data_IF_774298592035
#
_entry.id   IF_774298592035
#
_cell.length_a   1.000
_cell.length_b   1.000
_cell.length_c   1.000
_cell.angle_alpha   90.00
_cell.angle_beta   90.00
_cell.angle_gamma   90.00
#
_symmetry.space_group_name_H-M   'P 1'
#
loop_
_entity.id
_entity.type
_entity.pdbx_description
1 polymer ?
#
# COMPACT_ATOMS: atom_id res chain seq x y z
N UNK A 1 24.60 -4.30 1.19
CA UNK A 1 25.10 -3.34 0.45
C UNK A 1 26.67 -3.25 -0.30
N UNK A 2 26.69 -4.29 -1.58
CA UNK A 2 27.93 -4.51 -1.82
C UNK A 2 27.12 -4.94 -3.35
N UNK A 3 26.43 -4.98 -3.64
CA UNK A 3 25.67 -5.37 -4.69
C UNK A 3 25.87 -7.10 -5.07
N UNK A 4 25.82 -7.76 -3.79
CA UNK A 4 25.21 -8.78 -3.78
C UNK A 4 24.23 -9.77 -4.56
N UNK A 5 23.19 -9.26 -4.26
CA UNK A 5 21.48 -9.16 -4.29
C UNK A 5 21.52 -10.96 -3.51
N UNK A 6 22.07 -11.04 -2.90
CA UNK A 6 21.37 -12.07 -1.43
C UNK A 6 20.21 -11.78 -1.25
N UNK A 7 19.36 -12.27 -2.05
CA UNK A 7 17.69 -11.86 -1.65
C UNK A 7 17.02 -12.75 -0.69
N UNK A 8 17.45 -14.20 -0.75
CA UNK A 8 17.08 -14.89 0.33
C UNK A 8 17.88 -14.51 1.86
N UNK A 9 18.68 -14.11 2.12
CA UNK A 9 18.95 -13.69 3.20
C UNK A 9 18.50 -12.31 3.63
N UNK A 10 18.40 -11.26 2.48
CA UNK A 10 17.33 -10.39 2.90
C UNK A 10 16.16 -10.59 3.10
N UNK A 11 15.37 -11.44 2.60
CA UNK A 11 14.35 -11.53 3.22
C UNK A 11 14.07 -12.46 4.42
N UNK A 12 14.85 -12.95 4.77
CA UNK A 12 15.56 -13.74 6.28
C UNK A 12 15.68 -12.40 7.21
N UNK A 13 16.44 -11.43 6.43
CA UNK A 13 16.87 -10.30 7.74
C UNK A 13 15.84 -9.36 8.02
N UNK A 14 14.83 -9.02 6.93
CA UNK A 14 13.94 -8.32 6.95
C UNK A 14 12.48 -8.83 7.56
N UNK A 15 12.09 -10.04 7.94
CA UNK A 15 11.24 -11.08 8.37
C UNK A 15 11.48 -10.97 9.50
N UNK A 16 13.03 -11.11 10.15
CA UNK A 16 13.35 -11.21 11.56
C UNK A 16 13.40 -9.55 11.73
N UNK A 17 13.49 -8.41 11.25
CA UNK A 17 13.74 -7.46 11.94
C UNK A 17 12.15 -6.96 11.97
N UNK A 18 11.43 -7.47 11.42
CA UNK A 18 9.99 -7.16 11.90
C UNK A 18 9.00 -7.61 12.64
N UNK A 19 9.89 -9.10 13.00
CA UNK A 19 9.24 -9.50 14.26
C UNK A 19 9.86 -9.18 15.92
N UNK A 20 11.05 -8.86 15.65
CA UNK A 20 11.30 -8.52 16.91
C UNK A 20 11.11 -6.62 17.35
N UNK A 21 10.59 -5.98 15.83
CA UNK A 21 10.33 -4.59 16.24
C UNK A 21 8.88 -4.71 16.78
N UNK A 22 8.04 -5.76 16.53
CA UNK A 22 6.89 -6.27 16.82
C UNK A 22 6.89 -7.04 18.33
N UNK A 23 7.90 -8.09 18.29
CA UNK A 23 7.79 -8.64 19.54
C UNK A 23 8.49 -7.25 20.95
N UNK A 24 9.09 -5.93 20.50
CA UNK A 24 9.31 -5.50 21.34
C UNK A 24 8.08 -4.43 22.16
N UNK A 25 7.05 -4.43 20.76
CA UNK A 25 5.54 -4.09 21.29
C UNK A 25 5.30 -2.85 20.07
N UNK A 26 6.35 -2.48 19.42
CA UNK A 26 6.14 -1.52 18.48
C UNK A 26 5.34 -1.43 17.28
N UNK A 27 4.45 -1.19 16.74
CA UNK A 27 4.02 -1.92 15.20
C UNK A 27 4.90 -0.90 14.46
N UNK A 28 4.52 -1.89 12.86
CA UNK A 28 5.77 -1.69 12.04
C UNK A 28 4.91 -1.32 10.70
N UNK A 29 5.18 -0.90 9.82
CA UNK A 29 4.74 -0.05 8.71
C UNK A 29 6.05 -0.37 7.38
N UNK A 30 5.31 -0.33 6.48
CA UNK A 30 6.08 -0.24 5.29
C UNK A 30 5.46 -0.16 3.47
N UNK A 31 6.32 -0.67 2.52
CA UNK A 31 5.61 0.13 1.04
C UNK A 31 5.81 -1.26 0.45
N UNK A 32 4.67 -1.96 -0.04
CA UNK A 32 4.60 -2.57 -1.15
C UNK A 32 5.03 -2.29 -2.41
N UNK A 33 5.56 -2.93 -2.99
CA UNK A 33 6.39 -2.75 -4.62
C UNK A 33 5.94 -3.80 -5.70
N UNK A 34 5.41 -4.96 -5.04
CA UNK A 34 5.24 -5.81 -6.00
C UNK A 34 4.39 -7.27 -5.33
N UNK A 35 4.23 -7.86 -6.19
CA UNK A 35 2.89 -8.98 -5.78
C UNK A 35 3.21 -10.09 -5.20
N UNK A 36 4.57 -10.20 -4.48
CA UNK A 36 5.32 -11.49 -4.40
C UNK A 36 5.65 -11.16 -2.85
N UNK A 37 6.22 -10.51 -2.28
CA UNK A 37 6.61 -10.04 -0.95
C UNK A 37 6.20 -9.52 -0.04
N UNK A 38 5.02 -9.55 -0.36
CA UNK A 38 3.76 -10.02 1.12
C UNK A 38 3.74 -11.14 1.37
N UNK A 39 3.83 -12.24 0.74
CA UNK A 39 3.68 -13.03 1.18
C UNK A 39 4.88 -13.86 2.00
N UNK A 40 5.87 -12.32 2.09
CA UNK A 40 7.13 -13.24 3.43
C UNK A 40 6.52 -12.22 4.84
N UNK A 41 6.04 -10.94 4.38
CA UNK A 41 6.73 -9.94 5.81
C UNK A 41 5.00 -9.20 6.06
N UNK A 42 3.95 -9.50 5.16
CA UNK A 42 2.54 -8.59 5.33
C UNK A 42 2.07 -8.78 6.88
N UNK A 43 2.35 -9.77 7.31
CA UNK A 43 1.65 -10.92 8.28
C UNK A 43 2.15 -9.84 9.68
N UNK A 44 3.38 -9.05 9.35
CA UNK A 44 4.20 -8.18 10.23
C UNK A 44 4.04 -6.83 10.39
N UNK A 45 2.99 -6.54 9.42
CA UNK A 45 3.21 -4.92 8.77
C UNK A 45 1.74 -4.51 9.22
N UNK A 46 1.27 -3.74 10.25
CA UNK A 46 0.39 -2.91 11.17
C UNK A 46 0.19 -1.98 9.87
N UNK A 47 0.28 -1.19 8.90
CA UNK A 47 0.14 -0.53 8.17
C UNK A 47 0.79 -0.75 6.29
N UNK A 48 0.33 -0.22 5.50
CA UNK A 48 0.96 -0.72 4.28
C UNK A 48 0.61 0.84 3.46
N UNK A 49 2.09 0.68 2.64
CA UNK A 49 1.75 2.37 1.55
C UNK A 49 1.99 1.72 0.09
N UNK A 50 0.94 2.51 -0.80
CA UNK A 50 1.01 2.06 -2.22
C UNK A 50 1.93 3.59 -2.50
N UNK A 51 2.62 3.37 -3.68
CA UNK A 51 3.77 4.47 -3.83
C UNK A 51 3.19 5.54 -4.81
N UNK A 52 3.80 6.82 -5.01
CA UNK A 52 2.94 8.17 -5.85
C UNK A 52 3.57 7.46 -7.51
N UNK A 53 4.42 6.08 -7.51
CA UNK A 53 4.36 5.45 -8.82
C UNK A 53 3.88 4.44 -9.11
N UNK A 54 3.08 3.99 -7.89
CA UNK A 54 2.63 2.50 -8.20
C UNK A 54 0.74 2.81 -8.26
N UNK A 55 0.66 4.35 -7.50
CA UNK A 55 -0.78 4.65 -7.26
C UNK A 55 -1.49 4.38 -8.29
N UNK A 56 -1.94 4.54 -9.62
CA UNK A 56 -2.00 4.34 -10.44
C UNK A 56 -2.12 3.21 -10.93
N UNK A 57 -1.17 2.08 -10.71
CA UNK A 57 -1.14 0.81 -10.91
C UNK A 57 -2.30 -0.02 -10.91
N UNK A 58 -3.03 -0.47 -11.69
CA UNK A 58 -4.32 -1.57 -11.63
C UNK A 58 -3.30 -2.81 -10.60
N UNK A 59 -2.69 -3.75 -10.92
CA UNK A 59 -2.58 -4.65 -10.13
C UNK A 59 -1.61 -4.48 -8.36
N UNK A 60 -1.29 -2.90 -8.36
CA UNK A 60 -1.02 -2.70 -6.80
C UNK A 60 -2.64 -2.33 -6.11
N UNK A 61 -3.28 -1.50 -7.07
CA UNK A 61 -4.78 -1.65 -6.01
C UNK A 61 -5.25 -2.71 -5.87
N UNK A 62 -5.23 -3.85 -7.35
CA UNK A 62 -5.97 -5.30 -6.73
C UNK A 62 -5.16 -6.16 -5.60
N UNK A 63 -3.95 -5.71 -5.39
CA UNK A 63 -2.96 -6.22 -4.21
C UNK A 63 -3.49 -5.39 -2.82
N UNK A 64 -3.29 -4.44 -3.17
CA UNK A 64 -4.06 -3.60 -1.70
C UNK A 64 -5.78 -3.68 -1.23
N UNK A 65 -6.61 -4.35 -2.07
CA UNK A 65 -7.82 -4.96 -1.84
C UNK A 65 -7.16 -6.32 -1.29
N UNK A 66 -6.26 -6.98 -1.22
CA UNK A 66 -5.87 -8.37 -0.18
C UNK A 66 -5.42 -7.85 0.89
N UNK A 67 -4.67 -6.77 1.20
CA UNK A 67 -3.58 -6.83 2.13
C UNK A 67 -4.80 -6.83 3.23
N UNK A 68 -4.07 -7.34 4.56
CA UNK A 68 -3.96 -7.20 5.55
C UNK A 68 -4.54 -6.27 6.85
N UNK A 69 -3.57 -5.22 6.04
CA UNK A 69 -3.71 -3.89 7.42
C UNK A 69 -4.51 -3.02 6.51
N UNK A 70 -4.48 -1.66 7.37
CA UNK A 70 -5.27 -0.54 6.27
C UNK A 70 -3.82 0.08 5.58
N UNK A 71 -4.27 0.62 4.00
CA UNK A 71 -3.48 0.88 3.20
C UNK A 71 -3.54 2.51 2.85
N UNK A 72 -2.69 3.54 3.31
CA UNK A 72 -1.73 4.56 2.46
C UNK A 72 -1.79 5.24 0.77
N UNK A 73 -2.61 5.40 -0.02
CA UNK A 73 -2.28 5.91 -1.62
C UNK A 73 -1.60 7.10 -1.34
N UNK A 74 -0.50 7.27 -2.01
CA UNK A 74 0.20 8.17 -2.68
C UNK A 74 -0.02 9.54 -3.12
N UNK A 75 -1.06 10.42 -3.59
CA UNK A 75 -1.40 11.32 -4.88
C UNK A 75 -0.16 11.05 -5.82
N UNK A 76 0.05 11.76 -6.75
CA UNK A 76 0.88 11.12 -8.00
C UNK A 76 1.74 12.15 -8.11
N UNK A 77 2.94 11.42 -8.70
CA UNK A 77 4.43 12.61 -8.14
C UNK A 77 4.51 14.16 -8.91
N UNK A 78 3.45 14.46 -9.45
CA UNK A 78 3.10 15.81 -9.91
C UNK A 78 2.53 16.65 -8.94
N UNK A 79 1.34 15.57 -8.08
CA UNK A 79 0.58 16.23 -7.18
C UNK A 79 -0.60 15.94 -7.26
N UNK A 80 -1.05 15.05 -8.13
CA UNK A 80 -2.37 14.45 -8.67
C UNK A 80 -3.20 14.17 -7.51
N UNK A 81 -4.16 14.41 -7.38
CA UNK A 81 -4.83 13.54 -6.11
C UNK A 81 -5.99 12.62 -6.52
N UNK A 82 -6.45 12.82 -7.85
CA UNK A 82 -7.36 11.65 -8.17
C UNK A 82 -6.96 10.82 -8.51
N UNK A 83 -6.10 10.22 -8.57
CA UNK A 83 -5.37 8.82 -9.35
C UNK A 83 -5.13 7.71 -7.43
N UNK A 84 -5.00 8.88 -6.58
CA UNK A 84 -5.10 8.11 -5.08
C UNK A 84 -6.67 7.95 -4.93
N UNK A 85 -7.53 8.79 -4.98
CA UNK A 85 -9.10 8.90 -4.67
C UNK A 85 -9.28 7.51 -5.60
N UNK A 86 -9.36 7.43 -6.75
CA UNK A 86 -9.92 5.78 -7.79
C UNK A 86 -8.94 4.67 -7.03
N UNK A 87 -7.84 4.94 -6.56
CA UNK A 87 -7.22 3.52 -5.72
C UNK A 87 -7.61 3.45 -4.91
N UNK A 88 -8.11 4.06 -3.78
CA UNK A 88 -8.88 3.65 -2.71
C UNK A 88 -10.48 3.32 -3.07
N UNK A 89 -11.44 3.57 -3.61
CA UNK A 89 -12.61 2.94 -4.50
C UNK A 89 -12.25 1.76 -5.14
N UNK A 90 -11.16 1.66 -6.00
CA UNK A 90 -10.88 0.57 -6.86
C UNK A 90 -10.61 -0.55 -5.39
N UNK A 91 -9.26 -0.07 -4.57
CA UNK A 91 -8.83 -0.59 -3.03
C UNK A 91 -10.56 -1.41 -2.21
N UNK A 92 -11.08 -0.95 -2.35
CA UNK A 92 -12.41 -0.70 -1.85
C UNK A 92 -13.09 -2.30 -2.28
N UNK A 93 -13.11 -2.60 -3.26
CA UNK A 93 -13.70 -3.93 -4.08
C UNK A 93 -13.02 -5.12 -4.21
N UNK A 94 -14.13 -6.45 -4.49
CA UNK A 94 -12.93 -7.69 -4.64
C UNK A 94 -12.23 -7.83 -6.08
N UNK A 95 -10.91 -8.15 -6.03
CA UNK A 95 -10.59 -8.35 -7.26
C UNK A 95 -9.41 -9.60 -7.11
N UNK A 96 -9.05 -10.02 -8.32
CA UNK A 96 -8.48 -11.03 -9.12
C UNK A 96 -6.80 -10.77 -9.25
N UNK A 97 -5.55 -11.55 -8.54
CA UNK A 97 -4.65 -10.76 -9.21
C UNK A 97 -3.55 -12.57 -9.10
N UNK A 98 -2.46 -12.42 -10.15
CA UNK A 98 -1.67 -13.23 -9.87
C UNK A 98 -0.50 -12.90 -8.79
N UNK A 99 -0.18 -14.11 -8.00
CA UNK A 99 1.06 -13.98 -6.80
C UNK A 99 1.39 -15.28 -6.80
N UNK A 100 2.34 -15.80 -5.90
CA UNK A 100 2.83 -16.95 -5.12
C UNK A 100 1.92 -17.57 -3.99
N UNK A 101 1.77 -19.08 -3.74
CA UNK A 101 1.39 -19.47 -2.34
C UNK A 101 2.22 -19.27 -1.61
N UNK A 102 1.96 -19.88 -0.17
CA UNK A 102 3.23 -19.43 0.77
C UNK A 102 4.38 -20.89 0.80
N UNK A 103 3.84 -21.77 -0.43
CA UNK A 103 4.72 -22.96 -0.99
C UNK A 103 5.87 -22.53 -2.34
N UNK A 104 5.62 -21.09 -2.80
CA UNK A 104 6.27 -20.96 -3.70
C UNK A 104 5.72 -21.33 -4.91
N UNK A 105 4.77 -21.79 -5.46
CA UNK A 105 4.21 -21.84 -6.47
C UNK A 105 3.00 -20.79 -7.28
N UNK A 106 2.95 -20.06 -7.96
CA UNK A 106 1.96 -19.18 -8.95
C UNK A 106 0.73 -19.32 -8.73
N UNK A 107 -0.25 -18.81 -7.96
CA UNK A 107 -1.42 -18.78 -7.90
C UNK A 107 -2.19 -17.90 -8.14
N UNK A 108 -3.67 -17.31 -8.33
CA UNK A 108 -4.54 -16.76 -8.81
C UNK A 108 -4.79 -16.74 -7.02
N UNK A 109 -5.09 -15.22 -6.53
CA UNK A 109 -5.41 -14.36 -5.25
C UNK A 109 -6.71 -13.70 -5.30
N UNK A 110 -7.81 -14.25 -4.93
CA UNK A 110 -8.91 -13.55 -4.89
C UNK A 110 -9.12 -12.75 -3.81
N UNK A 111 -9.63 -11.60 -3.57
CA UNK A 111 -9.35 -10.56 -2.64
C UNK A 111 -11.14 -10.49 -2.49
N UNK A 112 -11.27 -9.35 -1.14
CA UNK A 112 -12.32 -9.24 -0.80
C UNK A 112 -12.83 -7.94 -0.68
N UNK A 113 -11.88 -7.69 -1.22
CA UNK A 113 -12.21 -5.34 -1.04
C UNK A 113 -11.17 -5.26 0.71
N UNK A 114 -10.46 -4.21 0.33
CA UNK A 114 -9.88 -3.59 1.54
C UNK A 114 -10.96 -2.03 1.74
N UNK A 115 -11.44 -2.00 2.62
CA UNK A 115 -12.42 -0.52 3.31
C UNK A 115 -11.29 0.36 3.95
N UNK A 116 -10.01 -0.10 4.40
CA UNK A 116 -9.38 1.03 5.61
C UNK A 116 -8.36 1.05 4.58
N UNK A 117 -8.89 2.16 3.02
CA UNK A 117 -8.09 2.51 2.64
C UNK A 117 -7.65 4.14 2.68
N UNK A 118 -6.56 4.80 2.88
CA UNK A 118 -6.67 6.61 2.37
C UNK A 118 -5.73 6.68 1.80
N UNK A 119 -5.89 8.28 2.01
CA UNK A 119 -5.25 9.09 1.14
C UNK A 119 -3.79 9.89 1.76
N UNK A 120 -2.46 9.82 1.16
CA UNK A 120 -1.08 10.10 1.98
C UNK A 120 -1.09 11.68 0.64
N UNK A 121 -0.97 12.80 1.44
CA UNK A 121 -0.67 14.13 0.76
C UNK A 121 1.12 14.03 0.97
N UNK A 122 1.46 14.13 -0.18
CA UNK A 122 3.33 13.90 -0.52
C UNK A 122 4.23 14.87 -1.10
N UNK A 123 2.85 16.13 -1.51
CA UNK A 123 3.43 17.00 -2.64
C UNK A 123 3.18 16.41 -3.91
N UNK A 124 3.86 17.78 -4.56
CA UNK A 124 3.87 17.44 -6.23
C UNK A 124 4.85 18.50 -6.75
N UNK A 125 4.21 19.10 -8.02
CA UNK A 125 4.99 20.28 -8.06
C UNK A 125 5.25 21.58 -7.36
N UNK A 126 3.96 21.61 -6.42
CA UNK A 126 4.33 22.54 -4.96
C UNK A 126 3.60 21.42 -3.81
N UNK A 127 4.55 21.75 -2.48
CA UNK A 127 3.78 20.93 -1.15
C UNK A 127 1.73 21.25 -1.10
N UNK A 128 1.39 20.53 -0.99
CA UNK A 128 0.51 20.16 -0.56
C UNK A 128 -0.40 19.91 0.63
N UNK A 129 0.34 20.04 1.57
CA UNK A 129 0.35 20.48 3.56
C UNK A 129 -0.91 21.13 3.90
N UNK A 130 -0.91 22.15 3.03
CA UNK A 130 -1.80 23.27 3.81
C UNK A 130 -2.76 23.46 3.79
N UNK A 131 -3.72 23.81 5.08
CA UNK A 131 -4.82 23.73 5.30
C UNK A 131 -6.31 23.47 4.08
N UNK A 132 -5.68 24.83 3.08
CA UNK A 132 -6.31 25.05 1.86
C UNK A 132 -6.44 23.53 0.93
N UNK A 133 -5.19 23.01 0.63
CA UNK A 133 -4.95 21.35 0.25
C UNK A 133 -5.73 20.75 0.88
N UNK A 134 -5.76 20.29 1.98
CA UNK A 134 -6.09 19.55 3.10
C UNK A 134 -8.07 19.76 2.73
N UNK A 135 -8.45 21.08 2.79
CA UNK A 135 -9.88 20.95 2.60
C UNK A 135 -10.42 20.47 0.97
N UNK A 136 -9.54 21.18 0.04
CA UNK A 136 -9.90 21.06 -1.18
C UNK A 136 -10.09 18.75 -1.16
N UNK A 137 -8.55 18.32 -0.93
CA UNK A 137 -8.90 16.61 -0.85
C UNK A 137 -10.03 16.42 0.09
N UNK A 138 -10.57 17.06 1.29
CA UNK A 138 -11.69 16.41 1.59
C UNK A 138 -13.07 16.57 0.88
N UNK A 139 -12.87 17.56 0.08
CA UNK A 139 -14.14 18.00 -0.63
C UNK A 139 -13.97 17.05 -1.67
N UNK A 140 -13.07 16.43 -2.30
CA UNK A 140 -12.65 15.21 -3.25
C UNK A 140 -13.04 14.45 -2.94
N UNK A 141 -12.90 13.73 -1.96
CA UNK A 141 -12.96 12.22 -1.08
C UNK A 141 -14.43 12.11 -0.86
N UNK A 142 -15.19 13.21 -0.24
CA UNK A 142 -16.62 13.34 -0.03
C UNK A 142 -17.52 12.87 -1.45
N UNK A 143 -16.95 13.93 -2.61
CA UNK A 143 -17.61 13.57 -3.52
C UNK A 143 -17.64 11.92 -4.44
N UNK A 144 -16.66 11.37 -4.16
CA UNK A 144 -16.17 10.53 -4.57
C UNK A 144 -16.86 9.13 -3.87
N UNK A 145 -17.54 9.67 -2.90
CA UNK A 145 -18.35 8.65 -2.04
C UNK A 145 -16.82 7.85 -0.99
N UNK A 146 -15.90 7.93 -1.04
CA UNK A 146 -15.34 7.22 0.06
C UNK A 146 -15.03 8.08 1.16
N UNK A 147 -15.51 7.07 2.22
CA UNK A 147 -15.78 7.59 3.82
C UNK A 147 -14.35 7.80 4.15
N UNK A 148 -14.80 8.84 5.03
CA UNK A 148 -13.81 9.85 5.42
C UNK A 148 -13.61 9.19 6.72
N UNK A 149 -12.70 8.30 7.08
CA UNK A 149 -12.47 7.88 8.51
C UNK A 149 -11.51 8.77 9.29
#
# INVERSE_FOLDING_TARGET
>A
MDNSFRINDGLRIARKLLLDINDSGLPAAGEFLDMITPQYVADLMSWGAIGARTTESQVHRELASGLSCPVGFKNGTDGTIKVAIDAINAAGAPHCFLSVTKWGHSAIVNTSGNGDCHIILRGGKEPNYSAKHVADVKIGLAKAACRLR
#
